data_IF_855212094164
#
_entry.id   IF_855212094164
#
_cell.length_a   1.000
_cell.length_b   1.000
_cell.length_c   1.000
_cell.angle_alpha   90.00
_cell.angle_beta   90.00
_cell.angle_gamma   90.00
#
_symmetry.space_group_name_H-M   'P 1'
#
loop_
_entity.id
_entity.type
_entity.pdbx_description
1 polymer ?
#
# COMPACT_ATOMS: atom_id res chain seq x y z
N UNK A 1 -6.08 4.23 -1.24
CA UNK A 1 -6.43 2.87 -1.83
C UNK A 1 -7.72 3.17 -2.42
N UNK A 2 -7.68 2.64 -3.95
CA UNK A 2 -8.79 2.65 -4.59
C UNK A 2 -8.99 1.62 -5.19
N UNK A 3 -10.15 1.34 -5.88
CA UNK A 3 -10.70 -0.25 -6.26
C UNK A 3 -9.92 0.16 -7.80
N UNK A 4 -9.84 -0.53 -8.37
CA UNK A 4 -9.20 -0.50 -9.65
C UNK A 4 -9.86 -1.34 -10.88
N UNK A 5 -10.81 -2.01 -9.92
CA UNK A 5 -11.01 -3.58 -10.74
C UNK A 5 -12.73 -3.81 -10.10
N UNK A 6 -13.93 -4.55 -10.45
CA UNK A 6 -14.97 -4.66 -9.67
C UNK A 6 -14.50 -5.69 -8.31
N UNK A 7 -15.64 -5.20 -7.32
CA UNK A 7 -15.23 -5.71 -5.44
C UNK A 7 -13.69 -5.61 -5.74
N UNK A 8 -13.37 -4.97 -5.74
CA UNK A 8 -11.51 -4.83 -4.66
C UNK A 8 -10.62 -6.02 -5.97
N UNK A 9 -10.92 -6.78 -6.93
CA UNK A 9 -10.38 -7.78 -7.47
C UNK A 9 -8.98 -7.07 -7.94
N UNK A 10 -8.91 -5.76 -8.20
CA UNK A 10 -7.11 -5.02 -8.55
C UNK A 10 -7.59 -4.04 -7.41
N UNK A 11 -6.59 -3.33 -7.10
CA UNK A 11 -6.34 -1.77 -6.08
C UNK A 11 -5.33 -1.18 -6.34
N UNK A 12 -5.67 -0.11 -6.44
CA UNK A 12 -3.79 1.10 -6.81
C UNK A 12 -4.08 1.53 -5.42
N UNK A 13 -2.33 1.45 -4.89
CA UNK A 13 -1.91 1.84 -4.05
C UNK A 13 -0.93 2.77 -3.98
N UNK A 14 -1.31 4.40 -3.45
CA UNK A 14 -0.73 5.31 -3.89
C UNK A 14 -0.07 6.37 -2.82
N UNK A 15 0.62 5.76 -2.13
CA UNK A 15 1.00 6.79 -0.81
C UNK A 15 1.65 7.90 -0.63
N UNK A 16 0.82 8.77 -0.37
CA UNK A 16 0.87 10.48 -0.48
C UNK A 16 0.54 10.95 1.05
N UNK A 17 2.21 10.69 1.97
CA UNK A 17 2.56 11.21 3.04
C UNK A 17 2.33 12.73 3.61
N UNK A 18 2.90 13.20 2.72
CA UNK A 18 2.12 14.84 2.77
C UNK A 18 3.14 14.86 3.99
N UNK A 19 4.15 14.44 4.79
CA UNK A 19 4.71 15.53 6.25
C UNK A 19 3.71 14.74 6.91
N UNK A 20 2.95 13.65 7.15
CA UNK A 20 2.13 12.77 8.00
C UNK A 20 3.40 11.75 8.38
N UNK A 21 4.07 12.00 9.56
CA UNK A 21 5.48 11.22 10.32
C UNK A 21 4.90 9.79 9.98
N UNK A 22 3.63 9.16 10.77
CA UNK A 22 2.86 7.68 10.67
C UNK A 22 2.11 8.03 10.78
N UNK A 23 1.16 6.79 9.40
CA UNK A 23 0.07 6.47 9.30
C UNK A 23 -0.45 4.90 8.77
N UNK A 24 -1.52 4.30 9.94
CA UNK A 24 -1.95 3.07 10.39
C UNK A 24 -3.63 3.25 9.99
N UNK A 25 -3.63 2.36 8.65
CA UNK A 25 -4.93 2.29 8.48
C UNK A 25 -5.74 1.08 8.21
N UNK A 26 -6.35 1.01 8.37
CA UNK A 26 -7.33 -0.57 7.31
C UNK A 26 -8.40 0.02 6.65
N UNK A 27 -8.09 -0.50 5.26
CA UNK A 27 -9.38 -0.44 4.37
C UNK A 27 -10.22 -1.91 4.13
N UNK A 28 -10.88 -2.00 4.58
CA UNK A 28 -12.35 -3.09 5.08
C UNK A 28 -13.02 -3.02 3.09
N UNK A 29 -12.65 -4.00 2.79
CA UNK A 29 -12.94 -4.29 0.78
C UNK A 29 -13.90 -5.91 1.40
N UNK A 30 -14.95 -5.47 0.31
CA UNK A 30 -15.69 -7.05 0.25
C UNK A 30 -14.85 -8.35 0.18
N UNK A 31 -13.37 -8.10 -0.11
CA UNK A 31 -12.81 -9.09 -0.36
C UNK A 31 -11.55 -9.60 0.91
N UNK A 32 -11.93 -8.26 1.42
CA UNK A 32 -11.41 -8.27 3.26
C UNK A 32 -10.50 -7.01 3.69
N UNK A 33 -9.85 -7.65 4.52
CA UNK A 33 -8.86 -6.19 5.28
C UNK A 33 -7.85 -5.57 4.67
N UNK A 34 -7.45 -4.34 3.74
CA UNK A 34 -6.19 -4.29 3.32
C UNK A 34 -5.60 -3.60 4.64
N UNK A 35 -4.24 -3.78 4.74
CA UNK A 35 -3.94 -3.13 5.93
C UNK A 35 -2.81 -2.55 5.14
N UNK A 36 -2.66 -1.22 6.01
CA UNK A 36 -1.26 -0.37 5.35
C UNK A 36 -0.60 0.60 6.52
N UNK A 37 0.55 0.18 6.82
CA UNK A 37 1.59 1.07 7.44
C UNK A 37 2.32 1.73 7.07
N UNK A 38 2.62 3.24 7.46
CA UNK A 38 4.11 4.14 7.10
C UNK A 38 4.40 4.36 8.38
N UNK A 39 5.62 4.26 8.82
CA UNK A 39 6.35 4.69 10.08
C UNK A 39 7.59 5.04 9.54
N UNK A 40 8.64 6.27 10.30
CA UNK A 40 8.93 6.69 10.00
C UNK A 40 10.69 5.38 10.33
N UNK A 41 11.79 5.44 9.20
CA UNK A 41 12.69 4.93 9.58
C UNK A 41 14.26 5.35 8.72
N UNK A 42 15.17 4.37 9.29
CA UNK A 42 16.44 5.18 8.53
C UNK A 42 16.68 5.19 7.62
N UNK A 43 16.67 6.71 6.92
CA UNK A 43 16.65 6.69 4.99
C UNK A 43 14.99 7.20 4.51
N UNK A 44 14.03 7.50 5.39
CA UNK A 44 13.19 7.40 4.71
C UNK A 44 11.56 6.96 5.77
N UNK A 45 10.75 6.49 5.08
CA UNK A 45 9.45 6.30 5.35
C UNK A 45 9.48 4.45 4.98
N UNK A 46 9.63 3.47 5.82
CA UNK A 46 9.15 2.27 5.61
C UNK A 46 7.74 2.22 5.69
N UNK A 47 7.35 1.25 4.64
CA UNK A 47 5.50 1.15 4.36
C UNK A 47 5.57 -0.56 4.61
N UNK A 48 4.75 -0.95 5.12
CA UNK A 48 4.25 -2.25 5.26
C UNK A 48 2.51 -2.59 4.73
N UNK A 49 2.43 -3.47 3.96
CA UNK A 49 1.07 -3.44 3.13
C UNK A 49 0.60 -4.80 2.91
N UNK A 50 -0.44 -4.97 3.57
CA UNK A 50 -1.08 -6.53 3.72
C UNK A 50 -2.26 -6.51 2.37
N UNK A 51 -2.24 -7.62 1.52
CA UNK A 51 -3.98 -7.71 0.48
C UNK A 51 -4.31 -8.59 1.45
N UNK A 52 -5.52 -9.11 1.24
CA UNK A 52 -6.07 -9.97 1.54
C UNK A 52 -6.25 -11.22 0.10
N UNK A 53 -5.91 -12.41 0.32
CA UNK A 53 -6.40 -13.24 -0.68
C UNK A 53 -7.33 -12.96 -1.77
N UNK A 54 -7.09 -13.01 -3.43
CA UNK A 54 -7.82 -12.30 -4.41
C UNK A 54 -8.22 -11.16 -4.74
N UNK A 55 -7.24 -10.38 -4.26
CA UNK A 55 -7.18 -8.90 -3.97
C UNK A 55 -5.71 -8.10 -4.52
N UNK A 56 -5.78 -8.47 -5.97
CA UNK A 56 -4.38 -7.99 -6.26
C UNK A 56 -4.37 -6.96 -6.65
N UNK A 57 -2.89 -5.98 -6.43
CA UNK A 57 -2.76 -4.59 -6.32
C UNK A 57 -1.62 -4.05 -7.36
N UNK A 58 -1.31 -2.82 -7.88
CA UNK A 58 -0.13 -1.93 -8.07
C UNK A 58 -0.06 -0.67 -7.06
N UNK A 59 1.27 -0.86 -6.42
CA UNK A 59 1.63 0.21 -5.40
C UNK A 59 2.52 0.61 -6.34
N UNK A 60 2.64 2.16 -5.94
CA UNK A 60 2.93 3.31 -6.88
C UNK A 60 3.75 3.89 -6.07
N UNK A 61 4.96 3.89 -6.22
CA UNK A 61 6.03 4.51 -5.62
C UNK A 61 6.64 6.07 -5.89
N UNK A 62 7.02 6.72 -5.58
CA UNK A 62 7.53 8.06 -5.30
C UNK A 62 8.83 7.92 -6.88
N UNK A 63 8.99 8.73 -7.60
CA UNK A 63 9.64 8.44 -8.67
C UNK A 63 8.93 7.81 -9.91
N UNK A 64 7.90 7.38 -9.96
CA UNK A 64 6.71 7.13 -10.66
C UNK A 64 6.72 5.39 -10.76
N UNK A 65 7.95 4.66 -10.03
CA UNK A 65 7.96 3.18 -10.12
C UNK A 65 6.92 2.19 -9.97
N UNK A 66 6.64 1.13 -10.40
CA UNK A 66 5.22 0.67 -9.83
C UNK A 66 5.46 -0.65 -9.56
N UNK A 67 4.79 -1.14 -8.86
CA UNK A 67 4.80 -2.45 -8.02
C UNK A 67 3.71 -3.04 -7.98
N UNK A 68 4.16 -4.02 -8.73
CA UNK A 68 2.80 -5.36 -8.80
C UNK A 68 2.50 -5.97 -7.25
N UNK A 69 1.76 -6.47 -6.78
CA UNK A 69 1.43 -6.89 -5.53
C UNK A 69 0.30 -8.28 -5.63
N UNK A 70 0.57 -9.19 -4.95
CA UNK A 70 -0.57 -10.54 -5.31
C UNK A 70 -1.59 -10.57 -4.38
N UNK A 71 -2.56 -10.68 -4.03
CA UNK A 71 -3.57 -10.65 -3.29
C UNK A 71 -3.10 -11.96 -2.37
N UNK A 72 -2.92 -11.56 -0.89
CA UNK A 72 -2.66 -12.21 -0.02
C UNK A 72 -0.90 -12.47 0.55
N UNK A 73 -0.62 -11.66 -0.33
CA UNK A 73 0.69 -11.26 0.09
C UNK A 73 0.87 -10.01 1.42
N UNK A 74 1.94 -10.04 2.01
CA UNK A 74 2.72 -9.02 3.09
C UNK A 74 4.04 -8.26 2.21
N UNK A 75 3.91 -7.00 1.75
CA UNK A 75 5.09 -6.19 1.21
C UNK A 75 5.35 -5.29 1.97
N UNK A 76 6.88 -4.95 2.14
CA UNK A 76 7.52 -4.07 3.32
C UNK A 76 8.66 -3.21 2.06
N UNK A 77 8.76 -1.77 1.97
CA UNK A 77 9.73 -1.42 1.74
C UNK A 77 9.90 0.05 2.52
N UNK A 78 10.99 0.51 2.06
CA UNK A 78 12.00 1.85 2.80
C UNK A 78 11.16 2.88 0.72
N UNK A 79 10.63 3.86 1.02
CA UNK A 79 10.57 5.17 0.48
C UNK A 79 11.78 5.66 1.15
N UNK A 80 12.49 6.48 -0.55
CA UNK A 80 13.47 7.54 0.76
C UNK A 80 12.55 8.57 0.90
N UNK A 81 13.48 9.68 2.11
CA UNK A 81 12.91 10.86 2.29
C UNK A 81 12.69 11.56 1.55
N UNK A 82 12.22 12.46 0.75
CA UNK A 82 11.22 13.07 -0.07
C UNK A 82 12.08 15.00 0.15
#
# INVERSE_FOLDING_TARGET
ITAAAPGFAHVHIRPQLGGIGALALTARTVRGPIRFVAAPADGGTQLALTLPPGCDGTLFLPGGERRALAGGESFTTTLPAS
#
